data_IF_142414296466
#
_entry.id   IF_142414296466
#
_cell.length_a   1.000
_cell.length_b   1.000
_cell.length_c   1.000
_cell.angle_alpha   90.00
_cell.angle_beta   90.00
_cell.angle_gamma   90.00
#
_symmetry.space_group_name_H-M   'P 1'
#
loop_
_entity.id
_entity.type
_entity.pdbx_description
1 polymer ?
#
# COMPACT_ATOMS: atom_id res chain seq x y z
N UNK A 1 -3.77 -36.07 -9.58
CA UNK A 1 -3.26 -36.59 -11.23
C UNK A 1 -3.46 -35.12 -11.87
N UNK A 2 -2.16 -34.53 -12.17
CA UNK A 2 -2.79 -33.51 -13.62
C UNK A 2 -3.05 -33.89 -14.82
N UNK A 3 -4.03 -34.08 -15.18
CA UNK A 3 -3.95 -34.25 -16.88
C UNK A 3 -3.25 -33.97 -17.70
N UNK A 4 -2.35 -35.27 -18.08
CA UNK A 4 -1.32 -34.94 -19.21
C UNK A 4 -2.06 -33.90 -20.13
N UNK A 5 -1.17 -32.84 -20.42
CA UNK A 5 -1.83 -31.65 -21.24
C UNK A 5 -1.57 -31.80 -22.51
N UNK A 6 -2.87 -32.40 -23.30
CA UNK A 6 -2.63 -32.93 -24.77
C UNK A 6 -1.98 -31.54 -25.21
N UNK A 7 -1.22 -32.18 -26.54
CA UNK A 7 -0.77 -30.92 -26.85
C UNK A 7 -1.88 -30.02 -27.71
N UNK A 8 -1.86 -29.09 -27.37
CA UNK A 8 -2.89 -27.93 -27.28
C UNK A 8 -2.74 -26.77 -26.64
N UNK A 9 -3.23 -25.60 -27.92
CA UNK A 9 -2.89 -24.32 -27.05
C UNK A 9 -3.61 -24.26 -25.68
N UNK A 10 -2.43 -23.92 -24.53
CA UNK A 10 -3.47 -23.63 -22.99
C UNK A 10 -3.61 -22.31 -22.83
N UNK A 11 -4.53 -21.80 -23.54
CA UNK A 11 -5.75 -20.33 -23.14
C UNK A 11 -5.13 -19.95 -21.55
N UNK A 12 -3.98 -18.84 -20.97
CA UNK A 12 -4.37 -18.60 -19.80
C UNK A 12 -4.25 -17.39 -20.17
N UNK A 13 -5.24 -16.95 -19.52
CA UNK A 13 -5.66 -15.81 -18.84
C UNK A 13 -5.43 -14.85 -17.40
N UNK A 14 -3.99 -14.02 -17.47
CA UNK A 14 -3.68 -13.30 -16.02
C UNK A 14 -4.67 -12.06 -15.74
N UNK A 15 -5.35 -12.35 -14.17
CA UNK A 15 -5.55 -10.86 -14.05
C UNK A 15 -5.07 -10.27 -13.05
N UNK A 16 -4.78 -9.38 -12.99
CA UNK A 16 -4.29 -7.92 -11.92
C UNK A 16 -4.82 -8.41 -10.65
N UNK A 17 -4.55 -8.79 -9.66
CA UNK A 17 -5.41 -9.08 -8.46
C UNK A 17 -4.88 -7.89 -7.31
N UNK A 18 -3.87 -6.96 -7.28
CA UNK A 18 -3.09 -6.08 -6.84
C UNK A 18 -3.42 -4.58 -7.48
N UNK A 19 -3.60 -3.61 -6.45
CA UNK A 19 -3.47 -1.86 -7.29
C UNK A 19 -1.67 -2.04 -6.33
N UNK A 20 -1.42 -0.72 -7.36
CA UNK A 20 -0.35 -0.10 -6.12
C UNK A 20 -0.38 1.44 -5.66
N UNK A 21 0.22 1.61 -4.65
CA UNK A 21 0.11 3.00 -4.40
C UNK A 21 1.48 3.62 -4.00
N UNK A 22 1.84 4.28 -5.14
CA UNK A 22 3.02 4.74 -5.16
C UNK A 22 3.38 6.22 -3.97
N UNK A 23 4.14 6.15 -3.16
CA UNK A 23 4.25 7.11 -2.16
C UNK A 23 5.57 7.98 -2.73
N UNK A 24 5.44 9.13 -2.75
CA UNK A 24 6.73 10.05 -3.19
C UNK A 24 6.71 11.52 -2.05
N UNK A 25 7.46 10.91 -0.53
CA UNK A 25 6.97 11.94 0.40
C UNK A 25 8.80 12.61 0.21
N UNK A 26 8.53 13.82 0.26
CA UNK A 26 9.95 15.12 0.83
C UNK A 26 9.76 15.00 2.20
N UNK A 27 11.10 14.54 2.56
CA UNK A 27 11.67 14.27 3.92
C UNK A 27 12.25 15.84 4.80
N UNK A 28 12.37 16.15 5.90
CA UNK A 28 13.26 17.16 6.88
C UNK A 28 14.65 16.38 6.49
N UNK A 29 15.27 17.42 6.12
CA UNK A 29 16.89 17.25 5.61
C UNK A 29 17.64 16.54 7.57
N UNK A 30 16.86 16.76 8.86
CA UNK A 30 17.56 15.94 9.45
C UNK A 30 17.14 14.28 10.02
N UNK A 31 16.58 14.00 8.91
CA UNK A 31 15.63 12.40 8.85
C UNK A 31 16.95 11.83 8.13
N UNK A 32 17.94 11.12 8.56
CA UNK A 32 18.85 10.33 8.16
C UNK A 32 18.54 9.09 7.26
N UNK A 33 17.89 8.18 7.98
CA UNK A 33 16.75 7.46 7.24
C UNK A 33 15.35 7.12 7.24
N UNK A 34 14.71 6.62 6.69
CA UNK A 34 13.56 6.14 6.71
C UNK A 34 13.17 4.69 6.52
N UNK A 35 12.41 4.42 7.65
CA UNK A 35 12.36 2.76 8.25
C UNK A 35 11.14 2.37 8.10
N UNK A 36 10.35 2.69 7.60
CA UNK A 36 8.70 2.56 7.56
C UNK A 36 8.01 3.44 6.53
N UNK A 37 7.05 3.26 5.93
CA UNK A 37 5.84 3.83 5.07
C UNK A 37 4.89 3.04 5.50
N UNK A 38 3.70 3.79 5.77
CA UNK A 38 2.37 3.44 5.96
C UNK A 38 1.46 4.01 5.87
N UNK A 39 0.57 3.86 4.79
CA UNK A 39 -0.93 4.41 4.08
C UNK A 39 -2.29 4.05 4.69
N UNK A 40 -2.78 4.69 5.35
CA UNK A 40 -3.91 4.43 5.96
C UNK A 40 -5.19 5.90 5.14
N UNK A 41 -6.56 5.71 5.55
CA UNK A 41 -7.80 6.31 5.17
C UNK A 41 -8.58 6.86 6.50
N UNK A 42 -9.41 7.27 6.50
CA UNK A 42 -10.07 7.80 7.55
C UNK A 42 -10.99 8.61 7.27
N UNK A 43 -12.23 7.82 7.74
CA UNK A 43 -13.71 8.84 7.53
C UNK A 43 -13.38 9.93 8.40
N UNK A 44 -14.74 10.66 8.32
CA UNK A 44 -15.08 12.45 8.45
C UNK A 44 -15.21 12.43 9.99
N UNK A 45 -15.61 10.65 10.80
CA UNK A 45 -16.06 10.32 11.83
C UNK A 45 -14.81 10.13 13.02
N UNK A 46 -13.44 10.04 11.97
CA UNK A 46 -12.45 9.87 12.60
C UNK A 46 -11.70 8.02 12.45
N UNK A 47 -13.13 7.19 12.28
CA UNK A 47 -12.65 5.73 12.43
C UNK A 47 -12.28 5.72 10.66
N UNK A 48 -11.57 4.32 10.78
CA UNK A 48 -10.43 3.79 10.00
C UNK A 48 -11.25 3.72 8.83
N UNK A 49 -10.83 3.84 7.27
CA UNK A 49 -11.47 2.79 6.27
C UNK A 49 -10.93 1.49 5.94
N UNK A 50 -11.62 0.83 6.04
CA UNK A 50 -10.93 -0.55 6.11
C UNK A 50 -11.14 -0.50 3.80
N UNK A 51 -9.60 -0.66 3.33
CA UNK A 51 -9.66 -0.92 2.13
C UNK A 51 -8.83 -1.49 1.30
N UNK A 52 -8.19 -2.28 2.11
CA UNK A 52 -6.62 -3.43 1.68
C UNK A 52 -7.41 -4.69 2.31
N UNK A 53 -6.77 -5.87 1.70
CA UNK A 53 -6.74 -6.83 2.34
C UNK A 53 -5.00 -7.32 2.12
N UNK A 54 -4.47 -6.62 3.49
CA UNK A 54 -3.46 -7.11 3.64
C UNK A 54 -2.74 -7.12 4.28
N UNK A 55 -1.51 -7.12 5.01
CA UNK A 55 -0.99 -7.97 5.40
C UNK A 55 -0.38 -9.50 4.85
N UNK A 56 0.10 -10.32 5.42
CA UNK A 56 0.92 -11.66 4.63
C UNK A 56 -0.27 -12.65 4.24
N UNK A 57 -0.50 -11.76 3.65
CA UNK A 57 -1.27 -12.92 2.81
C UNK A 57 -0.72 -13.68 1.83
N UNK A 58 -1.06 -14.92 2.39
CA UNK A 58 -0.60 -15.83 1.20
C UNK A 58 -1.60 -16.41 0.47
N UNK A 59 -1.47 -15.75 -1.08
CA UNK A 59 -2.32 -16.13 -1.90
C UNK A 59 -2.64 -17.50 -1.92
N UNK A 60 -3.90 -17.96 -1.59
CA UNK A 60 -4.48 -19.25 -1.24
C UNK A 60 -4.11 -19.79 -2.88
N UNK A 61 -3.41 -20.88 -3.46
CA UNK A 61 -3.79 -21.43 -4.80
C UNK A 61 -4.58 -20.71 -5.31
N UNK A 62 -5.82 -20.55 -5.43
CA UNK A 62 -7.30 -20.44 -5.92
C UNK A 62 -8.05 -19.13 -5.44
N UNK A 63 -7.25 -17.71 -5.19
CA UNK A 63 -8.08 -16.48 -4.87
C UNK A 63 -9.29 -16.56 -3.83
N UNK A 64 -9.31 -17.50 -2.93
CA UNK A 64 -10.63 -17.54 -2.12
C UNK A 64 -9.85 -16.97 -0.52
N UNK A 65 -8.53 -16.98 -0.05
CA UNK A 65 -8.57 -16.78 1.29
C UNK A 65 -7.94 -15.50 2.00
N UNK A 66 -9.74 -14.68 1.74
CA UNK A 66 -9.45 -13.43 2.48
C UNK A 66 -9.27 -14.00 4.04
N UNK A 67 -8.18 -12.71 4.37
CA UNK A 67 -8.02 -12.14 5.68
C UNK A 67 -9.13 -11.22 5.93
N UNK A 68 -9.01 -10.46 7.24
CA UNK A 68 -10.06 -9.86 7.16
C UNK A 68 -9.79 -8.20 6.68
N UNK A 69 -10.75 -7.81 5.95
CA UNK A 69 -9.75 -6.29 5.66
C UNK A 69 -9.30 -5.30 5.90
N UNK A 70 -8.45 -4.96 5.89
CA UNK A 70 -7.28 -4.05 6.80
C UNK A 70 -7.37 -2.51 6.33
N UNK A 71 -7.15 -1.58 7.30
CA UNK A 71 -7.27 -0.40 7.33
C UNK A 71 -5.96 0.44 6.93
N UNK A 72 -5.03 0.13 6.97
CA UNK A 72 -3.73 0.42 6.90
C UNK A 72 -3.01 -0.25 5.72
N UNK A 73 -1.66 0.01 4.92
CA UNK A 73 -1.14 -0.94 3.85
C UNK A 73 0.37 -0.30 4.40
N UNK A 74 0.83 -0.89 5.21
CA UNK A 74 2.17 -0.68 5.54
C UNK A 74 3.75 -1.59 4.88
N UNK A 75 4.93 -0.71 4.55
CA UNK A 75 6.23 -1.43 4.27
C UNK A 75 7.46 -0.90 5.46
N UNK A 76 8.07 -1.78 5.10
CA UNK A 76 9.26 -1.77 5.88
C UNK A 76 10.59 -1.80 4.43
N UNK A 77 11.26 -0.45 4.79
CA UNK A 77 11.97 -0.24 3.80
C UNK A 77 13.37 -0.59 3.92
N UNK A 78 14.34 -1.09 3.20
CA UNK A 78 15.66 -1.58 3.20
C UNK A 78 15.55 -2.83 2.98
N UNK A 79 17.24 -3.44 3.14
CA UNK A 79 17.53 -5.20 3.23
C UNK A 79 16.52 -5.43 4.58
N UNK A 80 16.51 -6.86 4.20
CA UNK A 80 15.78 -7.33 5.49
C UNK A 80 14.93 -7.52 6.27
N UNK A 81 13.82 -7.40 5.43
CA UNK A 81 12.34 -7.60 5.84
C UNK A 81 11.86 -9.59 6.33
N UNK A 82 11.88 -9.59 7.29
CA UNK A 82 12.33 -10.92 7.60
C UNK A 82 10.58 -11.38 8.17
N UNK A 83 9.60 -10.22 7.88
CA UNK A 83 8.18 -10.45 8.74
C UNK A 83 7.78 -10.13 9.56
N UNK A 84 8.68 -10.00 10.89
CA UNK A 84 8.02 -10.03 12.25
C UNK A 84 8.73 -8.37 12.35
N UNK A 85 9.20 -7.13 12.09
CA UNK A 85 9.54 -6.34 12.30
C UNK A 85 8.43 -5.38 11.38
N UNK A 86 8.02 -4.45 11.90
CA UNK A 86 7.32 -3.32 10.90
C UNK A 86 8.08 -2.46 9.98
N UNK A 87 9.29 -2.08 11.16
CA UNK A 87 10.79 -1.35 10.34
C UNK A 87 11.27 -2.52 9.51
N UNK A 88 11.95 -1.07 8.62
CA UNK A 88 13.01 -2.12 7.96
C UNK A 88 14.54 -1.79 8.37
N UNK A 89 15.57 -2.08 7.34
CA UNK A 89 17.11 -1.28 7.99
C UNK A 89 17.20 0.29 7.75
N UNK A 90 15.80 0.40 6.72
CA UNK A 90 15.83 2.21 6.10
C UNK A 90 16.54 2.37 4.63
N UNK A 91 16.02 3.24 4.48
CA UNK A 91 16.57 3.92 3.10
C UNK A 91 17.35 5.42 3.63
N UNK A 92 18.09 6.12 2.74
CA UNK A 92 18.23 7.59 2.91
C UNK A 92 17.74 8.36 2.00
N UNK A 93 16.83 9.31 2.22
CA UNK A 93 16.34 10.13 0.60
C UNK A 93 17.31 10.43 -0.19
N UNK A 94 16.69 10.36 -1.69
CA UNK A 94 17.60 10.81 -2.60
C UNK A 94 18.29 12.65 -2.72
N UNK A 95 19.11 12.29 -3.40
CA UNK A 95 19.81 14.42 -3.11
C UNK A 95 19.01 14.93 -3.58
N UNK A 96 17.39 14.98 -3.42
CA UNK A 96 16.22 16.40 -3.64
C UNK A 96 15.62 16.33 -1.92
N UNK A 97 15.82 15.60 -1.30
CA UNK A 97 14.96 15.02 -0.15
C UNK A 97 14.26 13.95 -0.41
N UNK A 98 13.87 13.25 -1.11
CA UNK A 98 12.73 11.97 -1.24
C UNK A 98 12.71 11.23 -0.87
N UNK A 99 11.96 10.06 -0.27
CA UNK A 99 11.45 8.82 -0.64
C UNK A 99 10.72 8.73 -1.42
N UNK A 100 11.15 7.91 -2.36
CA UNK A 100 9.65 6.66 -2.90
C UNK A 100 9.66 5.09 -2.38
N UNK A 101 8.33 4.99 -2.25
CA UNK A 101 7.64 3.77 -1.48
C UNK A 101 6.82 3.02 -2.71
N UNK A 102 6.85 1.74 -3.22
CA UNK A 102 5.60 1.52 -3.58
C UNK A 102 4.69 0.06 -2.70
N UNK A 103 3.64 0.62 -2.27
CA UNK A 103 2.73 -0.24 -1.72
C UNK A 103 1.81 -0.99 -2.38
N UNK A 104 1.54 -2.63 -2.44
CA UNK A 104 1.00 -3.20 -2.64
C UNK A 104 -0.55 -3.39 -2.16
N UNK A 105 -1.26 -3.14 -2.61
CA UNK A 105 -2.79 -3.38 -2.10
C UNK A 105 -3.21 -4.43 -2.68
N UNK A 106 -4.12 -5.90 -2.11
CA UNK A 106 -4.64 -6.70 -2.90
C UNK A 106 -6.26 -6.64 -2.56
N UNK A 107 -7.11 -6.39 -3.52
CA UNK A 107 -8.07 -6.19 -4.34
C UNK A 107 -8.63 -7.51 -4.78
N UNK A 108 -9.09 -8.69 -3.85
CA UNK A 108 -9.96 -9.55 -3.91
C UNK A 108 -11.62 -9.34 -4.71
N UNK A 109 -11.70 -7.68 -4.15
CA UNK A 109 -12.52 -6.93 -4.29
C UNK A 109 -12.89 -5.53 -4.75
N UNK A 110 -13.16 -5.27 -5.74
CA UNK A 110 -13.29 -3.79 -6.19
C UNK A 110 -13.35 -2.89 -4.09
N UNK A 111 -12.24 -1.82 -3.84
CA UNK A 111 -12.47 -1.03 -2.72
C UNK A 111 -12.27 0.27 -3.05
N UNK A 112 -13.47 0.97 -2.45
CA UNK A 112 -13.90 2.27 -2.71
C UNK A 112 -13.64 3.33 -1.26
N UNK A 113 -12.80 4.51 -1.02
CA UNK A 113 -12.54 5.03 -0.08
C UNK A 113 -13.25 5.96 -0.46
N UNK A 114 -14.52 6.50 0.75
CA UNK A 114 -15.44 6.99 0.40
C UNK A 114 -15.55 8.61 0.25
N UNK A 115 -16.15 9.65 -0.59
CA UNK A 115 -16.21 10.76 -0.27
C UNK A 115 -16.07 11.48 1.32
N UNK A 116 -15.38 12.53 1.47
CA UNK A 116 -14.80 12.64 2.92
C UNK A 116 -14.01 12.25 3.50
N UNK A 117 -13.22 10.88 3.19
CA UNK A 117 -12.52 10.19 3.74
C UNK A 117 -10.89 11.17 3.55
N UNK A 118 -10.33 10.78 4.88
CA UNK A 118 -8.63 11.64 4.47
C UNK A 118 -8.09 10.61 4.35
N UNK A 119 -7.12 10.88 3.24
CA UNK A 119 -5.89 10.30 2.89
C UNK A 119 -4.56 10.44 4.14
N UNK A 120 -4.31 9.44 4.67
CA UNK A 120 -3.05 9.48 5.87
C UNK A 120 -1.59 8.61 5.09
N UNK A 121 -0.48 9.62 5.32
CA UNK A 121 0.76 9.10 5.27
C UNK A 121 1.89 9.16 6.49
N UNK A 122 2.00 8.29 6.92
CA UNK A 122 3.07 7.88 8.23
C UNK A 122 4.46 7.55 7.42
N UNK A 123 5.42 7.79 7.93
CA UNK A 123 6.98 7.59 7.98
C UNK A 123 7.24 7.21 9.70
N UNK A 124 8.34 5.88 9.57
CA UNK A 124 9.20 5.57 10.95
C UNK A 124 7.78 5.82 11.87
N UNK A 125 7.27 4.58 11.54
CA UNK A 125 5.90 4.22 12.14
C UNK A 125 4.77 5.38 12.96
N UNK A 126 4.95 6.19 12.96
CA UNK A 126 4.09 7.41 12.96
C UNK A 126 5.12 8.97 13.50
N UNK A 127 6.28 8.45 13.48
CA UNK A 127 7.37 10.50 14.17
C UNK A 127 6.68 10.86 12.81
N UNK A 128 6.81 11.04 11.67
CA UNK A 128 5.82 11.90 10.83
C UNK A 128 4.98 11.50 10.09
N UNK A 129 4.12 12.83 10.25
CA UNK A 129 2.70 11.81 9.41
C UNK A 129 1.75 13.05 8.69
N UNK A 130 1.22 12.98 7.60
CA UNK A 130 0.49 13.76 6.26
C UNK A 130 -0.64 13.52 6.29
N UNK A 131 -1.62 14.43 6.21
CA UNK A 131 -2.90 14.47 6.05
C UNK A 131 -3.34 15.21 5.12
N UNK A 132 -3.59 14.49 3.94
CA UNK A 132 -5.01 15.02 2.14
C UNK A 132 -6.03 15.62 3.22
N UNK A 133 -6.11 16.88 2.04
CA UNK A 133 -7.41 16.93 2.18
C UNK A 133 -8.43 16.46 1.90
N UNK A 134 -10.29 16.35 2.77
CA UNK A 134 -10.96 15.48 2.49
C UNK A 134 -11.21 14.95 0.55
N UNK A 135 -11.23 13.72 0.40
CA UNK A 135 -11.70 13.51 -1.09
C UNK A 135 -12.72 14.32 -1.10
N UNK A 136 -12.77 15.01 -2.58
CA UNK A 136 -14.27 15.18 -2.82
C UNK A 136 -15.13 14.55 -3.41
N UNK A 137 -14.81 13.03 -3.79
CA UNK A 137 -15.38 12.07 -4.51
C UNK A 137 -15.30 10.75 -4.11
N UNK A 138 -15.81 9.76 -3.81
CA UNK A 138 -15.47 8.53 -3.87
C UNK A 138 -14.38 8.11 -4.64
N UNK A 139 -13.05 7.61 -3.99
CA UNK A 139 -12.06 7.00 -5.06
C UNK A 139 -11.62 5.39 -5.10
N UNK A 140 -12.26 4.76 -6.08
CA UNK A 140 -12.30 3.26 -6.21
C UNK A 140 -10.81 2.51 -6.35
N UNK A 141 -10.30 1.85 -5.56
CA UNK A 141 -8.95 1.08 -5.73
C UNK A 141 -9.16 -0.26 -6.94
N UNK A 142 -8.77 -0.08 -8.09
CA UNK A 142 -9.04 -1.13 -9.09
C UNK A 142 -7.77 -1.68 -9.55
N UNK A 143 -7.40 -3.31 -9.44
CA UNK A 143 -6.82 -4.41 -9.54
C UNK A 143 -5.78 -3.36 -11.18
N UNK A 144 -4.43 -3.73 -11.04
CA UNK A 144 -3.80 -3.15 -12.17
C UNK A 144 -3.72 -1.45 -12.19
N UNK A 145 -4.42 -0.83 -11.17
CA UNK A 145 -4.07 0.21 -11.47
C UNK A 145 -3.03 1.23 -10.34
N UNK A 146 -2.25 2.37 -10.62
CA UNK A 146 -1.13 2.86 -9.84
C UNK A 146 -1.53 4.18 -9.36
N UNK A 147 -2.06 4.78 -7.84
CA UNK A 147 -1.87 5.69 -7.38
C UNK A 147 -0.87 5.95 -7.01
N UNK A 148 -0.88 7.32 -6.96
CA UNK A 148 0.34 8.66 -6.73
C UNK A 148 0.14 9.80 -5.65
N UNK A 149 0.99 9.46 -4.96
CA UNK A 149 0.60 10.51 -3.62
C UNK A 149 1.82 11.21 -3.73
N UNK A 150 1.55 11.98 -3.16
CA UNK A 150 2.94 13.23 -2.87
C UNK A 150 2.89 13.84 -1.91
N UNK A 151 3.39 13.89 -1.04
CA UNK A 151 3.38 14.14 0.38
C UNK A 151 4.67 15.10 0.75
N UNK A 152 4.47 16.31 1.25
CA UNK A 152 5.84 17.11 1.63
C UNK A 152 5.90 16.87 3.16
N UNK A 153 6.23 15.90 3.80
CA UNK A 153 6.84 16.35 5.50
C UNK A 153 7.88 17.33 5.97
N UNK A 154 8.29 18.26 5.42
CA UNK A 154 9.18 19.49 5.78
C UNK A 154 8.23 20.89 6.05
N UNK A 155 6.75 20.25 6.08
CA UNK A 155 5.73 22.01 6.46
C UNK A 155 4.80 21.30 7.37
#
# INVERSE_FOLDING_TARGET
>A
DIPALKAGEAKVTLKNICYVIKISAKVPSSVGTVKSVIFQAEKADGSNVSFCFGGWTKVNSFGTGYGNPWDSIGLGLGSDFNGASSDGTGISPDSSGYITAYLVGYTGRVQTLPAGATLKVYLNSSAFSKSSTPLASDLTLEPGKMYRINVDMTK
#
